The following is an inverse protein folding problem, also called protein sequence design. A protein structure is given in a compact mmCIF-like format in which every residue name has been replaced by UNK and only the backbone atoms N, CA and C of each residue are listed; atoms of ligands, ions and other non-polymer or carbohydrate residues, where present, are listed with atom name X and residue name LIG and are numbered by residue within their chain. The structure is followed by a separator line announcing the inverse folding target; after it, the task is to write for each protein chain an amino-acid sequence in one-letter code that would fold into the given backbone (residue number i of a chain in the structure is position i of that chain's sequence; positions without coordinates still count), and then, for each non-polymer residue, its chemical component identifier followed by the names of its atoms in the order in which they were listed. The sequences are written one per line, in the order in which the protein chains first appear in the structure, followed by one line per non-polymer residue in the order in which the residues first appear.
data_IF_344939357959
#
_entry.id   IF_344939357959
#
_cell.length_a   1.000
_cell.length_b   1.000
_cell.length_c   1.000
_cell.angle_alpha   90.00
_cell.angle_beta   90.00
_cell.angle_gamma   90.00
#
_symmetry.space_group_name_H-M   'P 1'
#
loop_
_entity.id
_entity.type
_entity.pdbx_description
1 polymer ?
#
# COMPACT_ATOMS: atom_id res chain seq x y z
N UNK A 1 -7.92 7.22 24.04
CA UNK A 1 -7.74 7.74 22.92
C UNK A 1 -7.23 6.97 21.61
N UNK A 2 -5.77 6.47 21.88
CA UNK A 2 -5.07 5.80 20.87
C UNK A 2 -5.96 4.88 19.98
N UNK A 3 -6.72 4.17 20.78
CA UNK A 3 -7.46 2.67 20.63
C UNK A 3 -8.17 3.29 19.40
N UNK A 4 -9.56 4.58 19.57
CA UNK A 4 -10.27 4.60 18.65
C UNK A 4 -10.09 5.29 17.27
N UNK A 5 -8.71 5.55 17.21
CA UNK A 5 -7.58 6.35 15.95
C UNK A 5 -7.66 4.78 14.90
N UNK A 6 -7.51 3.46 15.09
CA UNK A 6 -6.95 2.66 14.53
C UNK A 6 -8.35 1.94 13.33
N UNK A 7 -9.03 2.91 13.28
CA UNK A 7 -9.86 2.08 12.10
C UNK A 7 -10.21 3.67 10.56
N UNK A 8 -9.55 4.89 11.10
CA UNK A 8 -9.46 6.13 10.26
C UNK A 8 -7.95 5.90 9.56
N UNK A 9 -6.97 5.58 10.78
CA UNK A 9 -5.83 5.35 10.21
C UNK A 9 -5.36 4.21 9.83
N UNK A 10 -6.33 2.83 9.89
CA UNK A 10 -6.24 1.56 8.71
C UNK A 10 -6.77 2.07 7.27
N UNK A 11 -8.04 2.65 7.49
CA UNK A 11 -8.92 3.28 6.32
C UNK A 11 -7.60 3.97 5.59
N UNK A 12 -7.22 5.09 5.92
CA UNK A 12 -6.07 6.02 5.12
C UNK A 12 -5.44 5.53 4.92
N UNK A 13 -4.61 4.52 4.91
CA UNK A 13 -3.76 3.89 4.76
C UNK A 13 -3.69 2.72 3.40
N UNK A 14 -5.27 2.60 3.60
CA UNK A 14 -5.51 1.39 2.28
C UNK A 14 -5.63 2.70 0.88
N UNK A 15 -6.44 3.70 1.22
CA UNK A 15 -6.76 4.16 0.21
C UNK A 15 -5.09 5.26 -0.10
N UNK A 16 -4.17 5.48 0.70
CA UNK A 16 -3.11 5.96 0.66
C UNK A 16 -1.81 4.99 -0.67
N UNK A 17 -2.57 3.72 -0.01
CA UNK A 17 -1.79 2.27 -0.71
C UNK A 17 -1.90 2.23 -2.20
N UNK A 18 -3.88 2.32 -1.99
CA UNK A 18 -4.21 2.14 -3.42
C UNK A 18 -3.65 3.75 -4.37
N UNK A 19 -4.14 4.67 -4.37
CA UNK A 19 -3.42 5.47 -4.94
C UNK A 19 -1.74 5.62 -5.20
N UNK A 20 -1.07 5.19 -4.25
CA UNK A 20 0.45 4.94 -4.85
C UNK A 20 0.61 3.76 -6.01
N UNK A 21 -0.12 2.64 -5.28
CA UNK A 21 -0.14 1.69 -7.09
C UNK A 21 -0.72 2.02 -8.23
N UNK A 22 -2.25 3.11 -7.75
CA UNK A 22 -2.47 3.39 -8.91
C UNK A 22 -1.34 4.56 -10.15
N UNK A 23 -0.79 5.35 -9.11
CA UNK A 23 0.20 6.24 -9.49
C UNK A 23 1.29 5.18 -10.06
N UNK A 24 1.94 4.47 -9.54
CA UNK A 24 3.03 3.54 -9.57
C UNK A 24 2.60 2.83 -10.81
N UNK A 25 1.31 2.37 -11.47
CA UNK A 25 0.58 1.64 -12.36
C UNK A 25 0.59 2.65 -13.84
N UNK A 26 0.48 4.09 -13.22
CA UNK A 26 0.16 5.21 -14.46
C UNK A 26 1.33 5.50 -14.90
N UNK A 27 2.34 5.35 -14.20
CA UNK A 27 3.75 5.91 -14.34
C UNK A 27 4.33 4.85 -15.43
N UNK A 28 4.45 3.95 -15.64
CA UNK A 28 4.67 2.30 -16.37
C UNK A 28 5.08 3.29 -17.49
N UNK A 29 6.03 3.45 -17.82
CA UNK A 29 6.29 3.66 -19.08
C UNK A 29 7.97 2.91 -19.11
N UNK A 30 7.22 1.25 -19.04
CA UNK A 30 8.51 0.74 -20.22
C UNK A 30 9.45 1.05 -21.02
N UNK A 31 10.14 2.22 -20.85
CA UNK A 31 11.17 1.86 -21.74
C UNK A 31 12.12 0.48 -22.25
N UNK A 32 12.09 -0.21 -23.30
CA UNK A 32 11.96 -1.45 -23.36
C UNK A 32 13.60 -1.77 -22.40
N UNK A 33 13.65 -2.75 -22.28
CA UNK A 33 15.28 -3.08 -21.96
C UNK A 33 16.28 -3.23 -20.29
N UNK A 34 15.63 -2.49 -19.61
CA UNK A 34 16.35 -1.82 -18.22
C UNK A 34 15.51 -2.91 -17.06
N UNK A 35 16.31 -3.92 -16.75
CA UNK A 35 16.23 -4.81 -15.64
C UNK A 35 16.25 -3.86 -14.55
N UNK A 36 16.79 -2.74 -14.20
CA UNK A 36 16.76 -2.09 -13.09
C UNK A 36 14.94 -1.25 -12.68
N UNK A 37 14.69 -0.65 -14.08
CA UNK A 37 13.76 -0.26 -13.94
C UNK A 37 12.12 -1.25 -13.60
N UNK A 38 12.24 -2.21 -13.95
CA UNK A 38 11.59 -3.52 -13.60
C UNK A 38 12.24 -3.66 -12.08
N UNK A 39 13.25 -4.03 -11.40
CA UNK A 39 13.46 -4.35 -10.23
C UNK A 39 12.82 -3.40 -9.45
N UNK A 40 12.91 -1.45 -9.28
CA UNK A 40 12.49 -0.72 -9.18
C UNK A 40 10.85 -0.42 -8.83
N UNK A 41 10.09 -1.25 -9.75
CA UNK A 41 8.54 -1.15 -10.30
C UNK A 41 8.24 -2.47 -8.90
N UNK A 42 9.02 -3.42 -9.73
CA UNK A 42 8.94 -4.53 -8.52
C UNK A 42 8.49 -4.04 -6.79
N UNK A 43 9.93 -3.42 -6.67
CA UNK A 43 9.98 -2.76 -5.10
C UNK A 43 9.10 -2.09 -5.00
N UNK A 44 8.50 -1.07 -5.72
CA UNK A 44 7.15 -0.19 -5.35
C UNK A 44 5.96 -0.76 -5.74
N UNK A 45 5.97 -1.94 -6.27
CA UNK A 45 4.32 -3.05 -5.95
C UNK A 45 4.57 -3.21 -4.58
N UNK A 46 5.16 -4.00 -4.28
CA UNK A 46 5.67 -4.70 -2.42
C UNK A 46 5.31 -3.73 -1.78
N UNK A 47 5.96 -2.49 -1.71
CA UNK A 47 5.76 -1.53 -0.43
C UNK A 47 4.15 -1.02 -0.58
N UNK A 48 3.75 -0.64 -1.77
CA UNK A 48 2.14 -0.28 -2.07
C UNK A 48 1.31 -1.38 -1.10
N UNK A 49 1.57 -2.80 -1.67
CA UNK A 49 0.67 -3.79 -1.04
C UNK A 49 1.21 -3.97 0.27
N UNK A 50 2.46 -3.72 1.11
CA UNK A 50 2.52 -3.98 2.07
C UNK A 50 1.78 -2.69 2.85
N UNK A 51 1.59 -1.52 2.19
CA UNK A 51 1.24 -0.29 2.98
C UNK A 51 -0.26 -0.91 3.19
N UNK A 52 -1.05 -1.53 2.34
CA UNK A 52 -2.43 -1.69 2.30
C UNK A 52 -2.78 -3.00 3.61
N UNK A 53 -2.02 -3.66 3.35
CA UNK A 53 -1.40 -5.17 4.15
C UNK A 53 -1.54 -4.54 5.74
N UNK A 54 -0.54 -3.98 6.48
CA UNK A 54 -0.71 -3.02 7.68
C UNK A 54 -1.97 -1.97 7.61
N UNK A 55 -3.02 -1.05 6.76
CA UNK A 55 -3.89 -0.69 7.02
C UNK A 55 -5.43 -1.68 7.06
N UNK A 56 -5.73 -3.15 6.42
CA UNK A 56 -5.98 -4.08 6.99
C UNK A 56 -5.66 -4.85 8.46
N UNK A 57 -4.57 -5.10 8.54
CA UNK A 57 -4.57 -5.18 10.07
C UNK A 57 -5.15 -4.56 10.88
N UNK A 58 -4.73 -2.91 10.97
CA UNK A 58 -5.24 -2.35 12.14
C UNK A 58 -6.31 -2.34 11.84
N UNK A 59 -7.18 -2.32 11.04
CA UNK A 59 -8.95 -2.51 11.05
C UNK A 59 -9.66 -3.76 11.67
N UNK A 60 -8.54 -4.61 11.54
CA UNK A 60 -8.78 -6.17 11.94
C UNK A 60 -8.92 -6.10 13.40
N UNK A 61 -7.98 -5.74 14.04
CA UNK A 61 -7.48 -5.63 15.43
C UNK A 61 -8.78 -3.87 16.14
N UNK A 62 -8.71 -3.06 14.83
CA UNK A 62 -10.00 -2.47 15.69
C UNK A 62 -11.32 -3.40 16.04
N UNK A 63 -11.58 -4.56 15.16
CA UNK A 63 -12.62 -4.91 15.26
C UNK A 63 -12.37 -6.28 16.06
N UNK A 64 -11.72 -6.27 16.82
CA UNK A 64 -11.00 -7.56 17.87
C UNK A 64 -10.88 -9.18 16.83
N UNK A 65 -10.93 -8.87 15.65
CA UNK A 65 -10.77 -10.24 15.12
C UNK A 65 -9.47 -11.07 15.27
N UNK A 66 -8.45 -10.32 16.11
CA UNK A 66 -6.57 -10.47 15.56
C UNK A 66 -6.73 -9.57 17.22
#
# INVERSE_FOLDING_TARGET
MIENNKLPFGLLLIVVGTIYLFFLFKRRNFREGNTWDKSMFIRGIIGGIFLIIIGIVAILMYFGIW
#
